data_IF_411024871099
#
_entry.id   IF_411024871099
#
_cell.length_a   1.000
_cell.length_b   1.000
_cell.length_c   1.000
_cell.angle_alpha   90.00
_cell.angle_beta   90.00
_cell.angle_gamma   90.00
#
_symmetry.space_group_name_H-M   'P 1'
#
loop_
_entity.id
_entity.type
_entity.pdbx_description
1 polymer ?
#
# COMPACT_ATOMS: atom_id res chain seq x y z
N UNK A 1 -6.04 -15.87 16.59
CA UNK A 1 -4.88 -14.88 15.85
C UNK A 1 -5.36 -15.22 13.99
N UNK A 2 -5.43 -13.90 13.24
CA UNK A 2 -5.57 -14.85 11.78
C UNK A 2 -4.00 -14.37 11.88
N UNK A 3 -3.89 -15.42 10.99
CA UNK A 3 -2.67 -15.94 10.16
C UNK A 3 -2.64 -15.38 9.06
N UNK A 4 -1.59 -13.95 9.14
CA UNK A 4 -0.69 -13.21 8.05
C UNK A 4 -0.27 -13.97 6.68
N UNK A 5 -1.01 -15.17 5.99
CA UNK A 5 -0.72 -15.85 5.18
C UNK A 5 0.01 -15.20 4.34
N UNK A 6 1.33 -15.11 3.49
CA UNK A 6 2.15 -14.45 3.04
C UNK A 6 1.31 -13.03 2.34
N UNK A 7 1.80 -12.03 2.97
CA UNK A 7 1.69 -10.41 2.61
C UNK A 7 2.65 -10.67 2.11
N UNK A 8 2.32 -9.98 0.42
CA UNK A 8 3.32 -9.36 -0.48
C UNK A 8 4.18 -8.79 0.42
N UNK A 9 5.62 -8.55 -0.25
CA UNK A 9 6.60 -7.42 0.42
C UNK A 9 5.99 -6.65 0.43
N UNK A 10 5.90 -5.84 1.38
CA UNK A 10 6.02 -4.26 1.21
C UNK A 10 6.38 -3.35 0.39
N UNK A 11 6.09 -2.50 -0.56
CA UNK A 11 7.17 -2.09 -1.18
C UNK A 11 8.07 -1.45 -0.18
N UNK A 12 9.20 -1.30 -0.23
CA UNK A 12 10.20 -0.77 0.26
C UNK A 12 10.55 0.64 -0.65
N UNK A 13 10.16 1.58 0.11
CA UNK A 13 9.87 2.93 -0.66
C UNK A 13 11.51 3.32 -0.04
N UNK A 14 12.51 2.54 -0.80
CA UNK A 14 14.02 3.25 -0.93
C UNK A 14 14.27 4.72 -1.51
N UNK A 15 14.11 5.64 -0.85
CA UNK A 15 14.71 7.18 -1.22
C UNK A 15 15.73 7.05 -1.78
N UNK A 16 15.57 6.87 -3.49
CA UNK A 16 17.14 7.45 -3.95
C UNK A 16 17.87 8.83 -3.57
N UNK A 17 19.22 8.64 -3.85
CA UNK A 17 19.84 9.96 -3.78
C UNK A 17 19.22 11.55 -4.27
N UNK A 18 18.45 10.89 -5.72
CA UNK A 18 18.13 11.80 -6.88
C UNK A 18 16.69 12.67 -6.20
N UNK A 19 15.81 11.51 -5.86
CA UNK A 19 14.65 12.25 -4.90
C UNK A 19 14.66 13.46 -3.49
N UNK A 20 16.24 13.44 -3.01
CA UNK A 20 16.86 14.04 -2.14
C UNK A 20 17.03 15.05 -2.89
N UNK A 21 18.05 15.40 -3.73
CA UNK A 21 18.57 16.23 -4.73
C UNK A 21 17.50 17.64 -5.42
N UNK A 22 16.05 16.44 -5.99
CA UNK A 22 14.79 17.43 -6.18
C UNK A 22 14.31 17.89 -5.47
N UNK A 23 13.95 16.93 -4.18
CA UNK A 23 13.08 18.05 -2.94
C UNK A 23 13.90 19.10 -2.27
N UNK A 24 15.40 19.35 -2.30
CA UNK A 24 15.99 20.24 -1.89
C UNK A 24 16.07 21.24 -3.02
N UNK A 25 15.81 21.19 -4.28
CA UNK A 25 16.03 22.15 -5.31
C UNK A 25 14.50 22.90 -4.81
N UNK A 26 13.38 22.10 -5.11
CA UNK A 26 12.00 22.24 -4.91
C UNK A 26 11.85 22.92 -3.51
N UNK A 27 12.42 22.87 -2.39
CA UNK A 27 12.56 23.51 -0.91
C UNK A 27 12.88 24.84 -0.83
N UNK A 28 14.19 24.83 -2.11
CA UNK A 28 15.15 26.41 -2.12
C UNK A 28 14.28 27.44 -2.92
N UNK A 29 13.32 26.92 -4.06
CA UNK A 29 12.17 27.35 -4.66
C UNK A 29 11.40 28.44 -4.27
N UNK A 30 10.56 26.91 -3.38
CA UNK A 30 9.52 27.40 -2.35
C UNK A 30 10.13 28.45 -1.33
N UNK A 31 11.35 28.65 -0.74
CA UNK A 31 11.54 29.36 0.22
C UNK A 31 11.75 30.96 -0.14
N UNK A 32 12.25 30.51 -1.54
CA UNK A 32 12.58 32.24 -2.42
C UNK A 32 11.52 32.42 -2.65
N UNK A 33 10.36 31.60 -3.23
CA UNK A 33 9.12 32.19 -3.76
C UNK A 33 8.39 33.07 -2.49
N UNK A 34 8.14 32.34 -1.35
CA UNK A 34 7.37 33.18 -0.08
C UNK A 34 7.86 33.81 0.99
N UNK A 35 9.37 33.81 0.41
CA UNK A 35 10.34 34.82 1.69
C UNK A 35 10.37 34.18 2.81
N UNK A 36 10.15 32.91 2.87
CA UNK A 36 10.62 31.55 4.35
C UNK A 36 12.08 31.19 4.42
N UNK A 37 11.97 30.76 5.39
CA UNK A 37 13.34 29.45 5.81
C UNK A 37 13.16 28.16 5.14
N UNK A 38 13.97 27.98 4.62
CA UNK A 38 13.98 26.42 3.85
C UNK A 38 13.44 25.60 5.69
N UNK A 39 14.01 25.57 6.03
CA UNK A 39 13.46 25.14 7.62
C UNK A 39 11.74 24.82 7.37
N UNK A 40 11.22 26.13 7.21
CA UNK A 40 9.73 26.50 7.80
C UNK A 40 9.28 25.53 6.68
N UNK A 41 10.21 25.10 5.11
CA UNK A 41 9.30 24.46 4.28
C UNK A 41 9.11 22.98 4.47
N UNK A 42 10.40 22.36 4.60
CA UNK A 42 10.88 21.27 5.60
C UNK A 42 9.62 21.16 6.55
N UNK A 43 9.57 21.66 7.51
CA UNK A 43 8.61 21.72 8.50
C UNK A 43 7.12 21.23 7.61
N UNK A 44 6.99 22.44 6.60
CA UNK A 44 5.25 22.05 6.37
C UNK A 44 5.45 20.76 5.39
N UNK A 45 6.41 20.62 4.99
CA UNK A 45 6.09 19.03 4.31
C UNK A 45 5.74 18.09 4.61
N UNK A 46 6.71 18.23 6.33
CA UNK A 46 6.61 17.07 7.34
C UNK A 46 5.35 16.59 7.86
N UNK A 47 4.15 17.87 7.87
CA UNK A 47 3.17 18.21 8.75
C UNK A 47 2.23 17.77 7.67
N UNK A 48 2.52 17.68 6.07
CA UNK A 48 1.71 17.17 5.07
C UNK A 48 2.03 15.74 5.29
N UNK A 49 2.74 15.54 5.63
CA UNK A 49 3.44 13.73 5.49
C UNK A 49 2.21 12.85 6.46
N UNK A 50 2.92 13.59 8.12
CA UNK A 50 1.73 13.23 8.72
C UNK A 50 0.28 13.28 8.84
N UNK A 51 0.01 14.37 8.15
CA UNK A 51 -1.58 14.30 7.29
C UNK A 51 -1.87 12.59 6.64
N UNK A 52 -1.04 13.18 5.11
CA UNK A 52 -1.08 11.53 4.43
C UNK A 52 -0.85 10.57 5.38
N UNK A 53 0.14 10.09 6.31
CA UNK A 53 0.10 8.74 7.46
C UNK A 53 -1.43 8.84 8.20
N UNK A 54 -1.94 9.92 8.50
CA UNK A 54 -2.85 9.42 9.11
C UNK A 54 -4.12 9.62 8.72
N UNK A 55 -4.02 9.81 7.61
CA UNK A 55 -5.26 9.41 6.64
C UNK A 55 -5.76 8.14 6.23
N UNK A 56 -6.02 7.54 7.28
CA UNK A 56 -6.56 5.82 7.48
C UNK A 56 -7.53 5.84 6.09
N UNK A 57 -7.62 6.15 5.25
CA UNK A 57 -8.25 6.03 3.95
C UNK A 57 -7.46 5.19 2.69
N UNK A 58 -6.41 5.54 2.92
CA UNK A 58 -4.88 5.04 2.04
C UNK A 58 -4.63 3.93 2.57
N UNK A 59 -4.83 3.55 3.98
CA UNK A 59 -4.40 2.52 5.10
C UNK A 59 -6.13 1.81 4.45
N UNK A 60 -6.97 1.84 4.70
CA UNK A 60 -8.51 0.98 4.05
C UNK A 60 -7.78 0.48 3.06
N UNK A 61 -7.54 0.89 1.83
CA UNK A 61 -7.06 0.79 0.30
C UNK A 61 -6.57 -0.86 0.92
N UNK A 62 -5.57 -0.59 1.59
CA UNK A 62 -4.28 -1.56 1.72
C UNK A 62 -5.15 -3.14 2.15
N UNK A 63 -5.78 -2.35 3.21
CA UNK A 63 -6.58 -3.30 4.24
C UNK A 63 -7.45 -3.96 3.53
N UNK A 64 -8.24 -3.22 2.58
CA UNK A 64 -9.53 -3.66 2.05
C UNK A 64 -8.51 -4.93 0.70
N UNK A 65 -7.91 -4.19 0.07
CA UNK A 65 -7.53 -5.22 -1.24
C UNK A 65 -6.92 -6.09 -0.64
N UNK A 66 -5.91 -6.24 0.50
CA UNK A 66 -5.91 -7.92 1.53
C UNK A 66 -6.76 -8.43 1.80
N UNK A 67 -8.25 -8.04 2.27
CA UNK A 67 -9.08 -8.56 2.31
C UNK A 67 -9.73 -9.47 1.83
N UNK A 68 -10.12 -8.59 0.49
CA UNK A 68 -10.89 -8.85 -0.87
C UNK A 68 -9.78 -10.16 -1.51
N UNK A 69 -8.05 -9.99 -1.44
CA UNK A 69 -7.62 -10.88 -2.23
C UNK A 69 -7.73 -11.73 -1.20
N UNK A 70 -7.66 -12.12 0.00
CA UNK A 70 -7.98 -13.29 1.38
C UNK A 70 -9.36 -14.26 0.76
N UNK A 71 -10.55 -12.81 0.00
CA UNK A 71 -12.25 -13.96 0.24
C UNK A 71 -11.65 -14.34 -1.22
N UNK A 72 -11.09 -13.79 -1.97
CA UNK A 72 -10.98 -14.33 -3.50
C UNK A 72 -10.64 -15.86 -3.61
N UNK A 73 -9.19 -15.92 -2.61
CA UNK A 73 -8.19 -17.31 -2.76
C UNK A 73 -9.16 -18.36 -1.86
N UNK A 74 -10.35 -18.08 -1.29
CA UNK A 74 -11.03 -18.68 -0.54
C UNK A 74 -12.38 -19.52 -1.44
N UNK A 75 -12.48 -18.44 -2.07
CA UNK A 75 -13.81 -19.27 -3.25
C UNK A 75 -13.51 -19.85 -3.68
N UNK A 76 -11.98 -19.69 -4.55
CA UNK A 76 -10.93 -20.61 -5.69
C UNK A 76 -10.90 -21.61 -4.88
N UNK A 77 -10.68 -22.00 -3.34
CA UNK A 77 -10.37 -23.20 -3.02
C UNK A 77 -11.51 -24.05 -2.70
N UNK A 78 -12.86 -23.48 -2.53
CA UNK A 78 -14.34 -23.80 -2.68
C UNK A 78 -14.78 -24.58 -4.01
N UNK A 79 -14.29 -23.65 -5.01
CA UNK A 79 -14.33 -24.14 -6.30
C UNK A 79 -13.61 -25.11 -6.79
N UNK A 80 -12.64 -25.24 -6.10
CA UNK A 80 -11.61 -26.24 -6.57
C UNK A 80 -12.12 -27.52 -6.01
N UNK A 81 -12.31 -27.45 -4.33
CA UNK A 81 -13.47 -28.23 -3.86
C UNK A 81 -14.77 -29.20 -4.53
N UNK A 82 -15.11 -28.27 -5.25
CA UNK A 82 -16.82 -28.54 -5.65
C UNK A 82 -16.51 -29.66 -6.84
N UNK A 83 -15.46 -28.94 -8.18
CA UNK A 83 -14.87 -29.45 -9.17
C UNK A 83 -14.34 -31.00 -8.75
N UNK A 84 -13.45 -31.08 -7.99
CA UNK A 84 -13.00 -32.56 -7.51
C UNK A 84 -13.91 -33.36 -6.84
N UNK A 85 -15.01 -32.82 -6.61
CA UNK A 85 -16.36 -33.47 -5.74
C UNK A 85 -17.36 -33.96 -7.27
N UNK A 86 -17.33 -33.25 -7.93
CA UNK A 86 -18.25 -33.32 -9.35
C UNK A 86 -17.54 -34.22 -10.19
N UNK A 87 -16.23 -34.05 -10.10
CA UNK A 87 -15.43 -35.06 -11.15
C UNK A 87 -15.11 -36.63 -10.78
N UNK A 88 -15.29 -36.39 -8.88
CA UNK A 88 -14.81 -37.94 -8.44
C UNK A 88 -16.74 -38.41 -8.52
N UNK A 89 -18.08 -38.09 -8.35
CA UNK A 89 -19.10 -37.95 -8.91
C UNK A 89 -19.08 -38.81 -10.65
N UNK A 90 -18.80 -38.32 -11.24
CA UNK A 90 -18.31 -38.55 -12.94
C UNK A 90 -17.67 -40.00 -12.95
N UNK A 91 -16.93 -40.30 -12.04
CA UNK A 91 -16.56 -41.30 -11.78
C UNK A 91 -16.88 -42.92 -11.41
N UNK A 92 -17.85 -42.68 -10.97
CA UNK A 92 -19.38 -43.88 -10.47
C UNK A 92 -20.05 -44.15 -11.44
N UNK A 93 -20.13 -43.84 -12.69
CA UNK A 93 -21.31 -44.48 -13.67
C UNK A 93 -20.60 -45.04 -14.65
#
# INVERSE_FOLDING_TARGET
MGTLFNQRERSSFAVKKSDVDSFLKDAVELAEKYEISVSDVIEGFKALEMERRNNLYHWNGDTFDEQMAGFGYLIDEIKESIKTMADNADNYE
#
